data_IF_114017971290
#
_entry.id   IF_114017971290
#
_cell.length_a   1.000
_cell.length_b   1.000
_cell.length_c   1.000
_cell.angle_alpha   90.00
_cell.angle_beta   90.00
_cell.angle_gamma   90.00
#
_symmetry.space_group_name_H-M   'P 1'
#
loop_
_entity.id
_entity.type
_entity.pdbx_description
1 polymer ?
#
# COMPACT_ATOMS: atom_id res chain seq x y z
N UNK A 1 9.81 -22.46 15.45
CA UNK A 1 9.83 -21.34 16.06
C UNK A 1 8.86 -20.06 15.74
N UNK A 2 8.30 -20.12 14.61
CA UNK A 2 8.17 -18.79 13.89
C UNK A 2 6.63 -18.05 14.56
N UNK A 3 6.13 -19.17 14.38
CA UNK A 3 4.60 -19.10 14.86
C UNK A 3 4.68 -18.83 15.98
N UNK A 4 5.13 -19.07 17.09
CA UNK A 4 4.68 -18.18 18.24
C UNK A 4 4.78 -17.14 18.72
N UNK A 5 5.77 -16.28 18.65
CA UNK A 5 5.87 -15.26 18.58
C UNK A 5 4.53 -14.24 18.09
N UNK A 6 4.12 -15.22 16.88
CA UNK A 6 3.24 -14.38 16.07
C UNK A 6 1.79 -14.63 16.63
N UNK A 7 1.55 -16.20 17.29
CA UNK A 7 0.33 -16.30 17.95
C UNK A 7 0.15 -15.62 19.39
N UNK A 8 1.46 -14.73 20.05
CA UNK A 8 1.38 -13.90 21.44
C UNK A 8 0.91 -12.46 20.69
N UNK A 9 1.27 -12.15 19.81
CA UNK A 9 1.22 -10.58 19.20
C UNK A 9 -0.40 -10.96 18.87
N UNK A 10 -1.30 -10.00 20.20
CA UNK A 10 -2.76 -9.97 19.74
C UNK A 10 -2.91 -9.37 19.06
N UNK A 11 -2.52 -7.58 18.87
CA UNK A 11 -2.58 -6.44 18.27
C UNK A 11 -1.90 -6.84 16.56
N UNK A 12 -0.81 -7.18 16.21
CA UNK A 12 -0.17 -7.70 15.30
C UNK A 12 0.73 -6.34 15.57
N UNK A 13 1.40 -5.55 16.14
CA UNK A 13 2.39 -4.32 16.46
C UNK A 13 3.33 -4.51 16.14
N UNK A 14 3.99 -5.70 16.53
CA UNK A 14 5.28 -6.20 16.05
C UNK A 14 6.19 -6.47 17.72
N UNK A 15 5.46 -6.40 18.61
CA UNK A 15 5.73 -7.07 19.72
C UNK A 15 5.22 -7.70 20.62
N UNK A 16 5.87 -7.92 21.78
CA UNK A 16 4.65 -8.94 22.98
C UNK A 16 4.48 -7.96 23.89
N UNK A 17 3.65 -7.47 24.39
CA UNK A 17 3.53 -6.29 26.31
C UNK A 17 3.40 -7.46 26.85
N UNK A 18 3.25 -7.05 28.16
CA UNK A 18 3.31 -8.33 29.56
C UNK A 18 1.91 -8.61 29.38
N UNK A 19 1.16 -8.12 28.86
CA UNK A 19 -0.38 -8.63 28.52
C UNK A 19 -0.67 -9.99 28.20
N UNK A 20 -0.01 -9.98 26.98
CA UNK A 20 0.31 -10.37 25.77
C UNK A 20 0.87 -12.13 26.14
N UNK A 21 2.05 -11.60 27.03
CA UNK A 21 3.12 -12.25 27.19
C UNK A 21 2.13 -13.36 28.32
N UNK A 22 1.47 -13.06 29.94
CA UNK A 22 0.69 -13.35 30.28
C UNK A 22 -0.31 -14.77 29.51
N UNK A 23 -1.25 -14.35 28.92
CA UNK A 23 -1.90 -14.59 28.08
C UNK A 23 -0.92 -16.13 26.98
N UNK A 24 0.09 -15.42 26.84
CA UNK A 24 0.67 -16.41 26.08
C UNK A 24 0.93 -17.75 27.24
N UNK A 25 1.55 -17.22 28.10
CA UNK A 25 1.89 -18.03 29.18
C UNK A 25 0.94 -19.27 29.70
N UNK A 26 -0.26 -18.47 29.98
CA UNK A 26 -1.47 -19.65 30.48
C UNK A 26 -1.43 -20.44 28.91
N UNK A 27 -2.25 -20.09 27.83
CA UNK A 27 -2.05 -21.21 26.83
C UNK A 27 -0.62 -21.94 26.64
N UNK A 28 0.15 -21.64 26.48
CA UNK A 28 1.49 -22.59 26.44
C UNK A 28 1.28 -23.94 27.82
N UNK A 29 0.80 -23.45 28.98
CA UNK A 29 0.61 -24.58 30.04
C UNK A 29 -0.60 -24.99 30.03
N UNK A 30 -1.51 -25.02 29.16
CA UNK A 30 -2.84 -25.41 28.57
C UNK A 30 -2.30 -26.73 26.97
N UNK A 31 -1.86 -25.96 26.49
CA UNK A 31 -0.91 -26.73 25.42
C UNK A 31 0.17 -27.86 26.45
N UNK A 32 0.31 -27.59 26.66
CA UNK A 32 1.10 -29.15 27.20
C UNK A 32 0.42 -29.89 28.39
N UNK A 33 -0.36 -29.55 29.17
CA UNK A 33 -1.72 -29.98 29.26
C UNK A 33 -2.35 -30.90 28.41
N UNK A 34 -2.91 -30.30 27.59
CA UNK A 34 -3.55 -30.42 26.31
C UNK A 34 -2.69 -32.25 25.44
N UNK A 35 -1.07 -31.84 25.32
CA UNK A 35 0.23 -32.66 24.94
C UNK A 35 -0.05 -34.20 25.90
N UNK A 36 0.51 -33.42 26.90
CA UNK A 36 0.33 -34.84 28.25
C UNK A 36 -0.56 -35.62 27.89
N UNK A 37 -1.78 -35.22 27.99
CA UNK A 37 -3.39 -35.76 28.22
C UNK A 37 -3.58 -36.82 26.71
N UNK A 38 -2.90 -36.39 25.80
CA UNK A 38 -3.16 -36.70 24.48
C UNK A 38 -1.50 -38.33 24.77
N UNK A 39 -0.54 -37.82 25.24
CA UNK A 39 0.54 -39.20 25.06
C UNK A 39 -0.31 -40.07 26.42
N UNK A 40 -1.04 -39.88 27.54
CA UNK A 40 -1.08 -40.37 28.32
C UNK A 40 -2.76 -40.80 28.62
N UNK A 41 -3.24 -40.92 28.00
CA UNK A 41 -4.54 -40.97 27.76
C UNK A 41 -5.05 -42.51 28.60
N UNK A 42 -4.56 -43.51 28.09
CA UNK A 42 -4.70 -44.66 29.56
C UNK A 42 -4.14 -45.10 30.80
N UNK A 43 -3.95 -43.77 31.27
CA UNK A 43 -3.24 -43.32 32.73
C UNK A 43 -4.48 -42.15 33.38
N UNK A 44 -4.85 -41.72 32.49
CA UNK A 44 -5.97 -40.63 32.63
C UNK A 44 -7.39 -41.07 32.75
N UNK A 45 -7.67 -41.52 31.75
CA UNK A 45 -9.23 -42.19 31.56
C UNK A 45 -9.00 -43.38 32.22
N UNK A 46 -9.43 -43.60 33.67
CA UNK A 46 -9.48 -44.28 34.36
C UNK A 46 -10.58 -45.28 34.40
N UNK A 47 -11.82 -44.95 33.88
CA UNK A 47 -12.68 -45.65 33.83
C UNK A 47 -13.01 -45.92 32.01
N UNK A 48 -12.11 -45.73 31.14
CA UNK A 48 -11.71 -46.34 29.57
C UNK A 48 -12.94 -45.86 28.95
N UNK A 49 -13.58 -44.87 29.36
CA UNK A 49 -14.91 -44.11 28.94
C UNK A 49 -14.42 -42.98 27.12
N UNK A 50 -13.03 -43.18 27.64
CA UNK A 50 -12.71 -42.13 26.29
C UNK A 50 -13.01 -40.72 26.34
N UNK A 51 -13.32 -39.98 27.45
CA UNK A 51 -13.26 -39.10 28.06
C UNK A 51 -12.82 -38.75 29.11
N UNK A 52 -12.14 -37.27 29.04
CA UNK A 52 -11.29 -37.28 30.14
C UNK A 52 -12.32 -36.35 31.62
N UNK A 53 -12.38 -36.78 32.71
CA UNK A 53 -13.22 -35.78 33.46
C UNK A 53 -12.26 -34.92 34.33
N UNK A 54 -12.65 -34.15 35.04
CA UNK A 54 -12.47 -33.03 35.95
C UNK A 54 -11.59 -33.71 36.74
N UNK A 55 -12.08 -35.08 37.49
CA UNK A 55 -11.69 -35.68 38.60
C UNK A 55 -10.39 -36.40 37.94
N UNK A 56 -10.67 -37.05 37.09
CA UNK A 56 -9.34 -37.58 36.16
C UNK A 56 -8.34 -36.88 36.11
N UNK A 57 -8.46 -35.72 34.80
CA UNK A 57 -7.31 -34.68 34.58
C UNK A 57 -6.70 -34.23 36.27
N UNK A 58 -7.72 -34.06 37.06
CA UNK A 58 -6.74 -33.04 38.42
C UNK A 58 -6.30 -34.54 39.14
N UNK A 59 -6.56 -35.36 39.58
CA UNK A 59 -6.20 -36.49 40.22
C UNK A 59 -4.64 -36.84 39.39
N UNK A 60 -4.52 -37.28 38.38
CA UNK A 60 -3.28 -37.54 37.49
C UNK A 60 -2.45 -36.07 37.50
N UNK A 61 -2.80 -35.10 37.47
CA UNK A 61 -1.96 -33.68 36.97
C UNK A 61 -1.89 -33.26 38.88
N UNK A 62 -2.37 -33.72 39.63
CA UNK A 62 -2.07 -33.66 41.35
C UNK A 62 -0.84 -33.92 41.83
N UNK A 63 -0.28 -34.90 41.53
CA UNK A 63 1.19 -35.97 41.44
C UNK A 63 2.20 -34.76 40.85
N UNK A 64 2.16 -34.13 40.22
CA UNK A 64 2.87 -33.70 39.72
C UNK A 64 3.07 -31.85 39.94
N UNK A 65 1.91 -31.46 40.37
CA UNK A 65 1.64 -30.01 40.48
C UNK A 65 1.46 -29.53 42.03
N UNK A 66 0.86 -30.49 42.60
CA UNK A 66 -0.11 -30.65 43.89
C UNK A 66 -1.15 -30.17 43.52
N UNK A 67 -2.24 -31.06 44.55
CA UNK A 67 -3.84 -30.59 44.18
C UNK A 67 -4.45 -29.79 44.01
N UNK A 68 -4.07 -28.43 44.61
CA UNK A 68 -4.37 -26.72 44.64
C UNK A 68 -4.31 -26.30 43.39
N UNK A 69 -2.92 -26.49 42.72
CA UNK A 69 -2.90 -25.99 41.30
C UNK A 69 -3.00 -27.11 40.40
N UNK A 70 -3.22 -28.41 40.67
CA UNK A 70 -3.36 -29.06 39.74
C UNK A 70 -5.17 -28.81 39.41
N UNK A 71 -6.57 -28.48 40.38
CA UNK A 71 -7.75 -27.86 40.52
C UNK A 71 -7.50 -26.75 39.52
N UNK A 72 -7.00 -25.94 39.68
CA UNK A 72 -6.95 -24.58 39.01
C UNK A 72 -6.39 -24.68 37.53
N UNK A 73 -5.52 -25.67 37.49
CA UNK A 73 -4.86 -26.05 35.75
C UNK A 73 -6.12 -26.70 35.22
N UNK A 74 -6.73 -27.42 35.90
CA UNK A 74 -7.82 -28.52 35.11
C UNK A 74 -8.91 -27.68 34.94
N UNK A 75 -9.45 -27.03 36.09
CA UNK A 75 -10.54 -25.50 36.03
C UNK A 75 -10.30 -25.04 34.72
N UNK A 76 -8.91 -24.50 34.54
CA UNK A 76 -8.69 -23.17 33.04
C UNK A 76 -8.58 -24.02 32.40
N UNK A 77 -8.03 -25.61 32.12
CA UNK A 77 -8.32 -26.49 30.79
C UNK A 77 -9.61 -26.44 30.20
N UNK A 78 -10.71 -26.83 31.18
CA UNK A 78 -12.02 -27.20 31.05
C UNK A 78 -12.33 -26.09 30.53
N UNK A 79 -13.01 -24.53 31.06
CA UNK A 79 -12.98 -23.34 30.59
C UNK A 79 -12.48 -22.95 28.90
N UNK A 80 -11.64 -23.60 28.52
CA UNK A 80 -10.91 -23.20 27.29
C UNK A 80 -11.32 -24.11 26.40
N UNK A 81 -11.14 -25.71 26.55
CA UNK A 81 -10.74 -26.87 25.84
C UNK A 81 -12.40 -27.72 25.55
N UNK A 82 -13.68 -27.46 26.84
CA UNK A 82 -14.39 -28.18 26.55
C UNK A 82 -15.69 -27.17 25.67
N UNK A 83 -15.51 -27.69 24.55
CA UNK A 83 -16.79 -27.18 23.72
C UNK A 83 -18.27 -26.58 23.86
N UNK A 84 -18.68 -28.38 24.09
CA UNK A 84 -19.78 -28.68 24.04
C UNK A 84 -20.17 -28.29 25.87
N UNK A 85 -19.40 -28.34 26.47
CA UNK A 85 -19.79 -27.75 28.22
C UNK A 85 -20.15 -28.70 28.88
N UNK A 86 -19.55 -30.10 28.42
CA UNK A 86 -20.72 -31.79 29.49
C UNK A 86 -19.32 -31.99 30.27
N UNK A 87 -18.54 -30.71 30.51
CA UNK A 87 -17.70 -31.22 31.74
C UNK A 87 -16.41 -32.34 31.62
N UNK A 88 -16.22 -33.04 30.44
CA UNK A 88 -15.54 -33.63 30.14
C UNK A 88 -14.83 -33.30 28.81
N UNK A 89 -13.56 -33.80 28.96
CA UNK A 89 -13.02 -33.69 27.30
C UNK A 89 -12.82 -35.20 26.62
N UNK A 90 -13.25 -34.61 25.20
CA UNK A 90 -13.19 -35.59 24.22
C UNK A 90 -11.96 -35.47 23.69
N UNK A 91 -10.78 -36.52 23.35
CA UNK A 91 -9.37 -36.84 22.33
C UNK A 91 -9.75 -35.10 21.76
N UNK A 92 -11.08 -35.33 20.78
CA UNK A 92 -10.95 -34.37 19.63
C UNK A 92 -11.15 -33.03 20.02
N UNK A 93 -11.47 -32.46 21.51
CA UNK A 93 -11.99 -31.28 21.72
C UNK A 93 -10.33 -30.68 22.40
N UNK A 94 -9.70 -32.09 22.70
CA UNK A 94 -7.89 -31.83 23.17
C UNK A 94 -7.05 -31.47 21.82
N UNK A 95 -7.29 -32.38 21.04
CA UNK A 95 -6.20 -32.42 19.81
C UNK A 95 -6.76 -30.77 18.53
N UNK A 96 -8.10 -30.49 19.17
CA UNK A 96 -8.37 -29.78 17.46
C UNK A 96 -8.39 -28.56 18.39
N UNK A 97 -8.58 -27.82 19.75
CA UNK A 97 -8.43 -26.74 20.32
C UNK A 97 -7.10 -26.01 20.03
N UNK A 98 -5.98 -26.05 19.89
CA UNK A 98 -4.50 -25.80 19.42
C UNK A 98 -4.83 -25.34 17.90
N UNK A 99 -4.89 -26.37 17.10
CA UNK A 99 -5.17 -26.00 15.77
C UNK A 99 -6.16 -24.63 15.35
N UNK A 100 -7.61 -25.05 16.04
CA UNK A 100 -8.31 -23.44 16.04
C UNK A 100 -7.29 -22.47 16.44
N UNK A 101 -7.12 -22.27 17.59
CA UNK A 101 -6.29 -21.46 17.82
C UNK A 101 -5.51 -20.72 16.89
N UNK A 102 -4.90 -21.60 16.36
CA UNK A 102 -3.64 -21.11 15.04
C UNK A 102 -4.67 -20.56 13.99
N UNK A 103 -5.57 -21.08 13.20
CA UNK A 103 -6.59 -20.84 12.68
C UNK A 103 -6.92 -19.48 12.84
N UNK A 104 -7.65 -19.08 13.86
CA UNK A 104 -8.04 -17.95 14.10
C UNK A 104 -6.85 -16.67 14.43
N UNK A 105 -5.84 -16.71 15.26
CA UNK A 105 -4.79 -15.59 14.70
C UNK A 105 -3.94 -15.83 13.29
N UNK A 106 -4.28 -16.45 12.50
CA UNK A 106 -3.96 -16.41 11.21
C UNK A 106 -5.08 -15.68 10.24
N UNK A 107 -6.58 -16.33 10.74
CA UNK A 107 -7.08 -15.25 9.82
C UNK A 107 -7.44 -14.06 10.55
N UNK A 108 -7.38 -13.37 11.66
CA UNK A 108 -7.41 -11.96 12.40
C UNK A 108 -5.98 -11.49 12.04
N UNK A 109 -4.92 -11.62 11.55
CA UNK A 109 -3.43 -10.90 10.94
C UNK A 109 -4.08 -11.10 9.07
N UNK A 110 -4.96 -11.55 8.66
CA UNK A 110 -5.08 -11.60 7.36
C UNK A 110 -5.99 -10.05 7.26
N UNK A 111 -6.65 -10.15 8.61
CA UNK A 111 -8.02 -9.28 8.23
C UNK A 111 -7.42 -7.79 8.82
N UNK A 112 -6.01 -7.64 9.79
CA UNK A 112 -5.89 -6.51 10.07
C UNK A 112 -4.48 -5.90 8.62
N UNK A 113 -3.97 -6.87 8.51
CA UNK A 113 -3.03 -6.65 7.13
C UNK A 113 -3.70 -5.95 6.18
N UNK A 114 -5.16 -6.38 5.79
CA UNK A 114 -5.66 -6.17 4.64
C UNK A 114 -6.47 -4.62 4.99
N UNK A 115 -6.58 -4.21 6.68
CA UNK A 115 -7.13 -3.16 7.42
C UNK A 115 -5.87 -1.93 6.57
N UNK A 116 -4.63 -2.12 7.55
CA UNK A 116 -3.86 -1.46 7.10
C UNK A 116 -3.40 -1.24 5.96
N UNK A 117 -3.12 -2.02 4.44
CA UNK A 117 -3.24 -1.58 3.46
C UNK A 117 -4.69 -0.67 2.87
N UNK A 118 -5.49 -0.69 3.41
CA UNK A 118 -6.71 -0.01 2.90
C UNK A 118 -6.68 1.37 3.96
N UNK A 119 -6.01 1.46 4.80
CA UNK A 119 -6.11 3.03 5.38
C UNK A 119 -4.59 3.36 5.19
N UNK A 120 -3.40 2.92 4.87
CA UNK A 120 -2.23 3.49 3.58
C UNK A 120 -2.80 3.99 2.30
N UNK A 121 -3.55 3.37 2.20
CA UNK A 121 -4.10 3.50 0.33
C UNK A 121 -5.67 4.94 0.47
N UNK A 122 -5.65 4.61 1.87
CA UNK A 122 -6.47 6.09 2.02
C UNK A 122 -5.65 7.29 2.45
N UNK A 123 -4.59 7.37 3.16
CA UNK A 123 -3.81 8.41 2.97
C UNK A 123 -3.02 8.72 2.16
N UNK A 124 -2.51 7.73 1.22
CA UNK A 124 -1.86 8.19 -0.28
C UNK A 124 -3.18 9.21 -0.86
N UNK A 125 -4.23 8.71 -1.16
CA UNK A 125 -4.97 9.36 -1.98
C UNK A 125 -5.98 10.85 -1.47
N UNK A 126 -5.64 11.01 -0.11
CA UNK A 126 -5.83 12.44 0.73
C UNK A 126 -4.42 13.01 0.42
N UNK A 127 -3.43 12.71 0.43
CA UNK A 127 -2.28 13.55 0.32
C UNK A 127 -2.24 13.60 -1.55
N UNK A 128 -2.72 12.96 -2.21
CA UNK A 128 -2.84 12.93 -4.22
C UNK A 128 -3.90 14.19 -4.10
N UNK A 129 -5.28 14.38 -3.56
CA UNK A 129 -5.81 15.01 -3.71
C UNK A 129 -5.46 16.37 -3.11
N UNK A 130 -4.93 16.45 -1.81
CA UNK A 130 -4.43 17.68 -1.58
C UNK A 130 -3.15 18.48 -2.64
N UNK A 131 -2.26 17.28 -3.18
CA UNK A 131 -1.05 18.34 -4.43
C UNK A 131 -1.98 18.47 -5.62
N UNK A 132 -2.84 17.95 -5.53
CA UNK A 132 -3.57 18.16 -7.15
C UNK A 132 -4.84 18.90 -7.05
N UNK A 133 -5.41 19.87 -5.66
CA UNK A 133 -5.56 20.94 -5.23
C UNK A 133 -4.98 22.23 -5.47
N UNK A 134 -3.48 22.14 -4.71
CA UNK A 134 -2.44 22.87 -4.91
C UNK A 134 -2.63 23.08 -6.30
N UNK A 135 -1.47 22.17 -6.73
CA UNK A 135 -1.72 22.59 -8.35
C UNK A 135 -2.51 23.08 -9.38
N UNK A 136 -3.82 22.42 -8.71
CA UNK A 136 -4.76 23.28 -9.82
C UNK A 136 -5.27 24.87 -9.35
N UNK A 137 -4.80 25.09 -8.36
CA UNK A 137 -4.62 26.63 -7.74
C UNK A 137 -3.85 27.89 -8.03
N UNK A 138 -2.62 26.54 -8.25
CA UNK A 138 -1.16 27.41 -8.63
C UNK A 138 -1.59 27.39 -10.43
N UNK A 139 -1.94 26.68 -10.87
CA UNK A 139 -2.41 26.37 -12.73
C UNK A 139 -3.48 27.72 -12.93
N UNK A 140 -4.76 27.81 -11.90
CA UNK A 140 -5.05 28.87 -11.98
C UNK A 140 -4.39 30.32 -11.95
N UNK A 141 -3.99 30.70 -11.07
CA UNK A 141 -3.46 31.60 -10.87
C UNK A 141 -2.42 32.71 -11.50
N UNK A 142 -1.60 31.49 -12.17
CA UNK A 142 -0.08 31.35 -13.32
C UNK A 142 -0.73 32.07 -15.05
N UNK A 143 -1.82 31.29 -14.85
CA UNK A 143 -2.62 31.18 -16.40
C UNK A 143 -3.35 33.13 -16.45
N UNK A 144 -3.72 33.22 -15.67
CA UNK A 144 -4.12 34.59 -15.50
C UNK A 144 -3.18 35.72 -16.23
N UNK A 145 -2.07 35.61 -15.09
CA UNK A 145 -1.06 36.22 -15.22
C UNK A 145 0.03 36.89 -16.59
N UNK A 146 0.11 35.13 -17.22
CA UNK A 146 0.83 34.87 -18.16
C UNK A 146 -0.03 35.18 -19.71
N UNK A 147 -1.17 35.72 -19.36
CA UNK A 147 -1.95 35.61 -21.02
C UNK A 147 -1.91 36.59 -20.82
N UNK A 148 -2.42 37.67 -20.03
CA UNK A 148 -1.59 39.46 -20.19
C UNK A 148 -0.17 39.44 -20.63
N UNK A 149 0.56 38.97 -20.58
CA UNK A 149 2.18 39.76 -20.37
C UNK A 149 2.52 38.99 -22.17
N UNK A 150 2.15 37.83 -22.76
CA UNK A 150 2.58 36.81 -23.99
C UNK A 150 2.32 36.95 -25.08
N UNK A 151 0.94 38.10 -25.40
CA UNK A 151 0.29 38.08 -26.39
C UNK A 151 0.74 38.90 -27.29
N UNK A 152 1.70 39.84 -27.18
CA UNK A 152 2.39 40.96 -27.61
C UNK A 152 3.46 40.15 -28.17
N UNK A 153 4.55 39.40 -28.24
CA UNK A 153 5.43 39.21 -28.85
C UNK A 153 5.86 37.78 -29.42
N UNK A 154 4.73 36.94 -29.16
CA UNK A 154 5.01 35.97 -29.62
C UNK A 154 5.62 34.98 -30.91
N UNK A 155 6.65 34.48 -32.30
CA UNK A 155 6.41 34.66 -33.12
C UNK A 155 5.09 33.82 -33.47
N UNK A 156 4.52 34.53 -34.59
CA UNK A 156 3.47 33.16 -34.95
C UNK A 156 3.83 32.14 -36.26
N UNK A 157 4.88 32.26 -36.42
CA UNK A 157 5.59 30.83 -37.57
C UNK A 157 7.14 30.88 -37.65
N UNK A 158 7.79 29.75 -38.09
CA UNK A 158 9.14 29.40 -37.83
C UNK A 158 9.94 30.68 -38.26
N UNK A 159 9.66 31.73 -39.59
CA UNK A 159 10.62 32.48 -39.79
C UNK A 159 10.51 33.76 -38.85
N UNK A 160 9.54 34.06 -38.21
CA UNK A 160 9.53 34.75 -37.53
C UNK A 160 10.08 34.61 -36.25
N UNK A 161 9.70 33.03 -35.89
CA UNK A 161 10.73 32.68 -34.84
C UNK A 161 12.27 32.45 -34.98
N UNK A 162 12.51 32.03 -35.93
CA UNK A 162 14.19 32.18 -36.31
C UNK A 162 14.44 33.63 -36.43
N UNK A 163 14.02 34.72 -36.96
CA UNK A 163 14.53 36.40 -37.40
C UNK A 163 14.54 36.69 -35.59
N UNK A 164 13.80 36.02 -34.74
CA UNK A 164 13.46 36.52 -33.41
C UNK A 164 14.62 36.20 -32.39
N UNK A 165 15.07 34.76 -32.68
CA UNK A 165 16.16 34.11 -32.17
C UNK A 165 17.51 35.05 -32.48
N UNK A 166 17.78 34.90 -33.79
CA UNK A 166 19.24 35.72 -34.37
C UNK A 166 19.25 36.75 -34.06
N UNK A 167 17.88 37.87 -33.78
CA UNK A 167 18.37 39.61 -33.14
C UNK A 167 18.49 39.06 -31.56
N UNK A 168 18.07 37.89 -31.18
CA UNK A 168 18.29 37.97 -29.39
C UNK A 168 19.27 37.06 -28.93
N UNK A 169 20.39 36.61 -29.77
CA UNK A 169 21.08 35.32 -29.68
C UNK A 169 20.41 34.51 -29.10
N UNK A 170 19.04 33.91 -28.98
CA UNK A 170 18.37 33.12 -27.93
C UNK A 170 18.44 31.61 -28.81
N UNK A 171 18.34 30.02 -28.68
CA UNK A 171 17.73 29.05 -29.19
C UNK A 171 16.39 29.10 -28.98
N UNK A 172 15.93 28.17 -30.10
CA UNK A 172 14.62 27.82 -30.77
C UNK A 172 14.39 26.79 -29.99
N UNK A 173 13.18 27.22 -29.23
CA UNK A 173 12.47 25.84 -28.45
C UNK A 173 10.92 25.90 -29.38
N UNK A 174 11.25 25.10 -30.43
CA UNK A 174 9.61 24.60 -31.11
C UNK A 174 9.02 23.35 -30.71
N UNK A 175 8.51 23.70 -30.10
CA UNK A 175 6.50 22.51 -29.30
C UNK A 175 5.71 22.55 -30.96
N UNK A 176 5.15 21.12 -31.07
CA UNK A 176 4.62 20.58 -31.93
C UNK A 176 3.18 19.96 -31.51
N UNK A 177 2.80 20.26 -31.51
CA UNK A 177 1.21 19.45 -31.02
C UNK A 177 -0.03 19.88 -31.42
N UNK A 178 -0.84 18.97 -30.97
CA UNK A 178 -2.31 19.20 -31.15
C UNK A 178 -3.48 19.74 -29.87
N UNK A 179 -4.38 20.73 -30.51
CA UNK A 179 -5.39 21.10 -29.44
C UNK A 179 -5.68 20.02 -28.37
N UNK A 180 -6.55 19.00 -29.42
CA UNK A 180 -6.71 17.81 -28.53
C UNK A 180 -6.31 16.84 -27.77
N UNK A 181 -4.88 17.00 -28.12
CA UNK A 181 -4.19 15.67 -27.44
C UNK A 181 -3.55 16.32 -25.88
N UNK A 182 -4.15 15.35 -25.00
CA UNK A 182 -3.76 15.21 -23.50
C UNK A 182 -2.26 15.94 -23.33
N UNK A 183 -0.98 14.92 -23.86
CA UNK A 183 -0.05 14.87 -23.44
C UNK A 183 0.50 16.23 -23.93
N UNK A 184 -0.02 16.71 -25.31
CA UNK A 184 0.42 18.32 -25.62
C UNK A 184 0.20 19.26 -24.95
N UNK A 185 -1.22 19.40 -24.08
CA UNK A 185 -1.44 20.13 -23.33
C UNK A 185 -0.86 20.30 -22.13
N UNK A 186 -0.61 18.86 -21.76
CA UNK A 186 0.42 18.73 -20.36
C UNK A 186 1.49 18.93 -20.88
N UNK A 187 2.44 19.12 -21.76
CA UNK A 187 3.49 19.23 -22.02
C UNK A 187 3.61 20.67 -22.10
N UNK A 188 2.97 21.46 -22.94
CA UNK A 188 2.50 22.86 -23.09
C UNK A 188 2.80 23.45 -21.47
N UNK A 189 1.74 23.00 -20.63
CA UNK A 189 1.87 23.67 -19.03
C UNK A 189 3.28 23.23 -18.37
N UNK A 190 3.74 22.31 -18.97
CA UNK A 190 5.12 21.75 -17.99
C UNK A 190 6.35 22.94 -18.41
N UNK A 191 6.45 23.14 -19.54
CA UNK A 191 7.42 24.28 -19.95
C UNK A 191 6.87 25.63 -20.21
N UNK A 192 6.09 25.92 -19.53
CA UNK A 192 5.58 27.39 -18.31
C UNK A 192 6.13 27.83 -17.49
N UNK A 193 6.23 26.36 -16.56
CA UNK A 193 7.27 26.51 -15.63
C UNK A 193 8.50 26.28 -14.90
N UNK A 194 9.23 26.03 -16.78
CA UNK A 194 10.46 25.88 -16.51
C UNK A 194 11.22 27.13 -16.73
N UNK A 195 11.82 27.69 -15.76
CA UNK A 195 12.21 29.14 -15.64
C UNK A 195 13.76 29.49 -16.78
N UNK A 196 14.59 28.08 -17.05
CA UNK A 196 15.32 28.19 -18.36
C UNK A 196 14.91 28.27 -19.32
N UNK A 197 13.60 27.91 -19.87
CA UNK A 197 12.92 28.20 -21.15
C UNK A 197 12.72 29.51 -21.12
N UNK A 198 12.80 30.45 -20.46
CA UNK A 198 12.86 32.08 -20.83
C UNK A 198 14.26 32.62 -21.63
N UNK A 199 15.20 31.22 -21.70
CA UNK A 199 16.05 31.56 -22.35
C UNK A 199 16.00 31.19 -23.89
N UNK A 200 14.98 30.96 -24.42
CA UNK A 200 15.13 30.14 -25.78
C UNK A 200 13.77 31.34 -26.36
N UNK A 201 13.76 31.38 -27.38
CA UNK A 201 12.35 31.70 -28.14
C UNK A 201 11.79 30.88 -28.64
N UNK A 202 10.23 30.81 -28.37
CA UNK A 202 9.08 29.94 -27.94
C UNK A 202 8.17 30.03 -28.91
N UNK A 203 8.26 28.64 -30.00
CA UNK A 203 7.56 28.50 -30.77
C UNK A 203 6.53 27.46 -30.82
N UNK A 204 5.02 27.30 -30.53
CA UNK A 204 4.50 26.64 -30.44
C UNK A 204 3.79 26.67 -32.09
N UNK A 205 3.12 25.20 -32.76
CA UNK A 205 3.58 24.81 -33.88
C UNK A 205 1.64 23.91 -33.27
N UNK A 206 0.36 24.54 -33.98
CA UNK A 206 -0.59 23.41 -33.90
C UNK A 206 -0.67 22.78 -35.22
N UNK A 207 -0.62 21.27 -35.14
CA UNK A 207 -0.73 20.84 -36.26
C UNK A 207 -2.26 20.82 -37.19
N UNK A 208 -3.23 20.88 -35.90
CA UNK A 208 -4.43 21.47 -36.30
C UNK A 208 -4.96 22.43 -37.15
N UNK A 209 -4.23 23.58 -36.86
CA UNK A 209 -4.64 24.76 -37.81
C UNK A 209 -3.12 25.39 -38.19
N UNK A 210 -1.95 24.63 -38.56
CA UNK A 210 -0.57 25.48 -39.12
C UNK A 210 -0.52 24.26 -40.20
N UNK A 211 -0.98 24.78 -41.38
CA UNK A 211 -1.17 23.80 -42.70
C UNK A 211 -0.03 23.32 -42.94
N UNK A 212 1.07 24.75 -42.82
CA UNK A 212 2.61 24.48 -43.43
C UNK A 212 3.37 23.35 -42.75
N UNK A 213 3.16 23.12 -41.42
CA UNK A 213 4.19 21.99 -41.25
C UNK A 213 3.56 20.64 -41.37
N UNK A 214 2.20 20.41 -41.13
CA UNK A 214 1.36 19.26 -41.39
C UNK A 214 1.92 18.98 -43.24
N UNK A 215 2.34 19.67 -43.76
CA UNK A 215 2.54 19.62 -45.66
C UNK A 215 3.40 18.78 -45.52
N UNK A 216 4.68 19.47 -44.57
CA UNK A 216 6.24 19.33 -44.98
C UNK A 216 6.67 17.90 -44.35
N UNK A 217 6.13 17.69 -42.79
CA UNK A 217 6.19 16.21 -42.17
C UNK A 217 5.42 15.33 -41.95
N UNK A 218 4.00 15.38 -42.58
CA UNK A 218 3.10 14.35 -41.76
C UNK A 218 3.14 13.52 -40.79
N UNK A 219 3.08 14.34 -39.65
CA UNK A 219 3.01 14.00 -38.45
C UNK A 219 2.47 12.48 -38.03
N UNK A 220 2.49 11.85 -37.69
CA UNK A 220 1.94 10.28 -37.10
C UNK A 220 1.21 10.89 -35.87
N UNK A 221 0.22 10.84 -35.27
CA UNK A 221 -0.86 10.86 -33.71
C UNK A 221 0.39 10.46 -32.89
N UNK A 222 0.85 9.28 -33.17
CA UNK A 222 1.53 8.84 -31.81
C UNK A 222 3.32 9.20 -31.58
N UNK A 223 3.58 10.23 -32.55
CA UNK A 223 5.23 10.71 -32.17
C UNK A 223 4.51 12.56 -31.63
N UNK A 224 3.37 12.99 -31.15
CA UNK A 224 3.38 14.17 -30.69
C UNK A 224 2.86 14.04 -29.03
N UNK A 225 3.60 15.36 -28.39
CA UNK A 225 3.94 16.44 -28.47
C UNK A 225 5.77 16.20 -29.18
N UNK A 226 5.67 16.83 -30.20
CA UNK A 226 7.62 16.62 -30.61
C UNK A 226 7.62 17.97 -30.34
N UNK A 227 9.18 18.18 -30.31
CA UNK A 227 9.69 19.07 -29.10
C UNK A 227 11.21 19.13 -29.88
N UNK A 228 11.94 20.41 -30.86
CA UNK A 228 13.03 20.69 -31.27
C UNK A 228 13.71 21.57 -30.67
N UNK A 229 14.73 21.68 -30.15
CA UNK A 229 15.92 22.76 -29.87
C UNK A 229 16.46 22.96 -31.34
N UNK A 230 16.97 23.92 -31.73
CA UNK A 230 17.84 24.71 -32.77
C UNK A 230 18.55 25.88 -32.81
N UNK A 231 19.81 26.01 -33.26
CA UNK A 231 20.44 26.93 -33.30
C UNK A 231 19.72 28.30 -34.57
N UNK A 232 19.38 29.55 -33.99
CA UNK A 232 18.22 29.76 -35.33
C UNK A 232 19.74 30.22 -36.34
N UNK A 233 20.54 30.40 -36.16
CA UNK A 233 21.80 30.57 -37.23
C UNK A 233 21.42 29.25 -38.09
N UNK A 234 21.32 28.18 -38.19
CA UNK A 234 20.99 26.90 -39.09
C UNK A 234 20.27 27.24 -40.31
N UNK A 235 20.75 26.89 -41.02
CA UNK A 235 20.10 27.37 -42.47
C UNK A 235 18.87 26.20 -42.77
N UNK A 236 18.57 25.40 -41.90
CA UNK A 236 17.55 24.13 -41.59
C UNK A 236 17.61 23.99 -40.40
N UNK A 237 16.40 24.64 -39.22
CA UNK A 237 16.30 23.90 -38.02
C UNK A 237 15.72 23.10 -37.90
N UNK A 238 14.84 22.40 -38.90
CA UNK A 238 14.01 21.25 -38.73
C UNK A 238 14.43 19.73 -39.41
#
# INVERSE_FOLDING_TARGET
>A
TENYFRLADHDDNGFIDFTEMLEEYERMRIFKITLWIRENQGLIDSNADGLFSIQEITSALASQVGIIDAHRLTKTLMEKVDRNNDNKLSLQEVSTWYLDLAKKAKERRQKNQKQRKQQYARKEYVKYKRHRAIVDHLSSQNFDKKQQSLDHSQPRNLKSAMRMGRKTGKPLFVHIGRTNCGNCVAMKRLYLTVPRLSQCVMLDVNVDHDNWWAKAYKPSGHLLPFIVIADPNTNDPL
#
